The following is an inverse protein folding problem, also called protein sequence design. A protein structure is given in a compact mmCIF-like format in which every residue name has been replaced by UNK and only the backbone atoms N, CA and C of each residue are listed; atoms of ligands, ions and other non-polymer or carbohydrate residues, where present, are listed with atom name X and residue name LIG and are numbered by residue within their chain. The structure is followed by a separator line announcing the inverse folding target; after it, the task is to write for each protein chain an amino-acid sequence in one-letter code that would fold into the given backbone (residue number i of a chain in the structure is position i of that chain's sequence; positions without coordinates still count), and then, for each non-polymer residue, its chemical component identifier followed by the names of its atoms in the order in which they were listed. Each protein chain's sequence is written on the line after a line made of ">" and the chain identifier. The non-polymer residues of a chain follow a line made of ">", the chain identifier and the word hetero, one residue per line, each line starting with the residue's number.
data_IF_444984154031
#
_entry.id   IF_444984154031
#
_cell.length_a   1.000
_cell.length_b   1.000
_cell.length_c   1.000
_cell.angle_alpha   90.00
_cell.angle_beta   90.00
_cell.angle_gamma   90.00
#
_symmetry.space_group_name_H-M   'P 1'
#
loop_
_entity.id
_entity.type
_entity.pdbx_description
1 polymer ?
#
# COMPACT_ATOMS: atom_id res chain seq x y z
N UNK A 1 0.92 11.12 -24.49
CA UNK A 1 -0.72 10.33 -24.93
C UNK A 1 -1.82 10.98 -23.85
N UNK A 2 -3.17 10.85 -23.78
CA UNK A 2 -3.86 11.43 -23.05
C UNK A 2 -4.57 10.21 -22.10
N UNK A 3 -3.96 10.30 -21.16
CA UNK A 3 -4.48 8.85 -20.13
C UNK A 3 -5.24 9.41 -19.16
N UNK A 4 -6.71 9.31 -19.71
CA UNK A 4 -8.10 9.10 -18.34
C UNK A 4 -8.06 7.97 -17.33
N UNK A 5 -7.13 8.37 -16.34
CA UNK A 5 -7.13 8.02 -15.26
C UNK A 5 -8.79 7.95 -14.06
N UNK A 6 -9.42 6.62 -13.81
CA UNK A 6 -10.55 6.78 -13.13
C UNK A 6 -10.40 5.72 -11.56
N UNK A 7 -10.40 6.43 -10.89
CA UNK A 7 -10.43 6.41 -9.50
C UNK A 7 -11.99 6.46 -8.73
N UNK A 8 -12.09 5.77 -7.48
CA UNK A 8 -13.39 5.68 -6.32
C UNK A 8 -12.76 6.50 -5.21
N UNK A 9 -12.19 7.25 -5.19
CA UNK A 9 -11.56 8.27 -4.06
C UNK A 9 -10.80 9.24 -4.60
N UNK A 10 -10.59 10.75 -4.44
CA UNK A 10 -9.71 11.69 -4.89
C UNK A 10 -8.83 11.14 -4.05
N UNK A 11 -7.28 11.03 -4.57
CA UNK A 11 -6.04 11.17 -4.42
C UNK A 11 -5.00 11.38 -3.75
N UNK A 12 -5.79 12.52 -2.61
CA UNK A 12 -5.23 13.27 -1.60
C UNK A 12 -6.54 13.66 -0.54
N UNK A 13 -5.58 13.83 0.95
CA UNK A 13 -4.49 13.61 1.41
C UNK A 13 -4.12 12.49 1.31
N UNK A 14 -2.63 11.81 1.82
CA UNK A 14 -2.05 10.55 1.46
C UNK A 14 -2.32 9.95 2.59
N UNK A 15 -3.45 9.79 3.38
CA UNK A 15 -3.43 9.33 4.49
C UNK A 15 -4.02 6.97 3.75
N UNK A 16 -4.24 6.84 3.16
CA UNK A 16 -3.97 5.53 2.99
C UNK A 16 -3.18 5.15 1.55
N UNK A 17 -2.91 3.84 1.79
CA UNK A 17 -2.11 3.14 0.43
C UNK A 17 -2.66 3.43 -1.09
N UNK A 18 -4.22 3.20 -0.86
CA UNK A 18 -4.63 3.46 -2.22
C UNK A 18 -5.16 4.87 -2.66
N UNK A 19 -4.63 5.94 -2.10
CA UNK A 19 -4.24 7.25 -2.29
C UNK A 19 -3.21 7.71 -2.74
N UNK A 20 -2.31 6.85 -1.70
CA UNK A 20 -0.72 7.18 -1.93
C UNK A 20 -0.67 6.61 -3.60
N UNK A 21 -0.94 5.49 -3.54
CA UNK A 21 -0.17 4.50 -4.87
C UNK A 21 -0.81 5.70 -5.94
N UNK A 22 -2.26 6.20 -6.30
CA UNK A 22 -2.52 6.94 -7.48
C UNK A 22 -2.45 8.30 -7.45
N UNK A 23 -1.84 8.36 -6.43
CA UNK A 23 -1.35 9.90 -6.49
C UNK A 23 0.29 9.87 -7.28
N UNK A 24 1.03 9.11 -6.50
CA UNK A 24 2.52 9.32 -7.40
C UNK A 24 2.49 8.63 -8.70
N UNK A 25 1.55 7.60 -9.03
CA UNK A 25 1.81 7.27 -10.44
C UNK A 25 1.13 8.34 -11.32
N UNK A 26 -0.18 9.23 -10.70
CA UNK A 26 -0.01 10.29 -11.53
C UNK A 26 0.75 11.05 -11.80
N UNK A 27 1.40 11.85 -10.36
CA UNK A 27 2.99 12.15 -10.57
C UNK A 27 4.15 11.57 -11.54
N UNK A 28 4.62 10.99 -11.37
CA UNK A 28 5.31 10.13 -12.61
C UNK A 28 4.52 9.79 -13.84
N UNK A 29 3.89 9.35 -14.39
CA UNK A 29 2.98 9.46 -16.01
C UNK A 29 2.86 10.74 -16.22
N UNK A 30 2.51 12.19 -15.16
CA UNK A 30 2.21 13.24 -15.63
C UNK A 30 3.46 13.71 -16.42
N UNK A 31 4.93 13.76 -15.97
CA UNK A 31 6.03 13.36 -16.60
C UNK A 31 6.66 13.38 -17.95
N UNK A 32 5.54 12.89 -18.80
CA UNK A 32 5.55 12.19 -19.47
C UNK A 32 4.39 11.85 -20.90
N UNK A 33 3.22 11.86 -19.70
CA UNK A 33 2.06 12.19 -20.41
C UNK A 33 0.49 13.25 -20.01
N UNK A 34 -0.49 13.33 -20.47
CA UNK A 34 -1.10 14.39 -20.74
C UNK A 34 -1.78 13.31 -19.57
N UNK A 35 -2.50 14.15 -18.26
CA UNK A 35 -3.68 13.35 -17.29
C UNK A 35 -4.37 13.89 -17.22
N UNK A 36 -5.42 12.82 -17.64
CA UNK A 36 -6.63 13.46 -16.94
C UNK A 36 -7.64 12.47 -16.12
N UNK A 37 -7.99 13.50 -15.05
CA UNK A 37 -8.12 12.66 -13.78
C UNK A 37 -10.27 13.06 -13.85
N UNK A 38 -10.75 11.78 -13.50
CA UNK A 38 -12.13 11.71 -13.45
C UNK A 38 -12.14 10.29 -11.85
N UNK A 39 -12.65 11.41 -10.59
CA UNK A 39 -13.09 10.86 -9.59
C UNK A 39 -14.22 10.58 -9.24
N UNK A 40 -14.77 9.65 -8.62
CA UNK A 40 -16.07 9.45 -7.82
C UNK A 40 -15.90 9.39 -6.52
N UNK A 41 -16.63 10.31 -5.67
CA UNK A 41 -16.02 10.80 -4.42
C UNK A 41 -17.52 10.64 -3.38
N UNK A 42 -17.74 9.70 -2.41
CA UNK A 42 -19.10 10.13 -1.18
C UNK A 42 -18.43 11.36 -0.48
N UNK A 43 -17.01 11.54 -0.68
CA UNK A 43 -16.89 13.08 0.61
C UNK A 43 -16.41 14.00 0.02
N UNK A 44 -16.65 15.32 0.62
CA UNK A 44 -16.08 16.32 0.02
C UNK A 44 -14.94 16.46 -0.26
N UNK A 45 -14.48 16.75 -1.48
CA UNK A 45 -12.83 16.95 -1.58
C UNK A 45 -12.37 18.52 -1.35
N UNK A 46 -11.36 18.84 -0.81
CA UNK A 46 -11.23 20.26 -0.45
C UNK A 46 -10.69 21.12 -1.77
N UNK A 47 -10.97 21.91 -1.98
CA UNK A 47 -9.54 23.31 -2.85
C UNK A 47 -7.79 22.86 -2.75
N UNK A 48 -7.78 22.78 -1.24
CA UNK A 48 -6.49 22.20 -0.88
C UNK A 48 -5.88 20.81 -1.52
N UNK A 49 -6.93 20.09 -1.69
CA UNK A 49 -7.11 18.90 -2.24
C UNK A 49 -6.68 18.38 -3.38
N UNK A 50 -7.63 19.94 -4.42
CA UNK A 50 -7.59 20.23 -5.86
C UNK A 50 -6.31 20.43 -6.22
N UNK A 51 -5.84 21.71 -5.30
CA UNK A 51 -4.52 22.36 -5.95
C UNK A 51 -3.54 21.04 -5.62
N UNK A 52 -3.25 20.32 -4.84
CA UNK A 52 -2.21 19.08 -4.93
C UNK A 52 -2.31 18.66 -6.01
N UNK A 53 -3.03 18.72 -6.77
CA UNK A 53 -3.12 17.56 -8.00
C UNK A 53 -3.25 18.45 -9.12
N UNK A 54 -3.60 19.56 -9.45
CA UNK A 54 -3.80 20.90 -10.30
C UNK A 54 -2.36 20.62 -11.19
N UNK A 55 -1.11 20.58 -10.62
CA UNK A 55 0.27 20.46 -11.66
C UNK A 55 0.09 19.43 -12.50
N UNK A 56 -0.33 18.20 -11.98
CA UNK A 56 -0.33 16.63 -13.12
C UNK A 56 -1.65 16.83 -13.28
N UNK A 57 -2.55 17.21 -13.42
CA UNK A 57 -3.35 16.77 -14.26
C UNK A 57 -3.89 17.92 -15.34
N UNK A 58 -4.18 17.88 -16.47
CA UNK A 58 -4.76 18.59 -17.68
C UNK A 58 -6.34 19.08 -17.05
N UNK A 59 -6.84 18.18 -16.51
CA UNK A 59 -8.54 18.13 -15.86
C UNK A 59 -8.69 17.36 -15.30
N UNK A 60 -9.57 17.75 -13.78
CA UNK A 60 -9.49 16.82 -13.10
C UNK A 60 -11.67 17.26 -13.03
N UNK A 61 -12.41 16.07 -13.12
CA UNK A 61 -13.44 16.15 -12.76
C UNK A 61 -13.63 15.04 -11.56
N UNK A 62 -14.45 15.73 -10.65
CA UNK A 62 -14.99 14.96 -9.70
C UNK A 62 -16.51 14.89 -9.09
N UNK A 63 -16.90 13.77 -9.46
CA UNK A 63 -17.99 13.63 -9.14
C UNK A 63 -18.72 13.31 -7.80
N UNK A 64 -19.03 13.81 -6.97
CA UNK A 64 -20.37 13.77 -5.52
C UNK A 64 -21.20 12.56 -5.39
N UNK A 65 -20.94 11.86 -5.15
CA UNK A 65 -22.12 10.44 -4.90
C UNK A 65 -23.35 10.66 -3.79
N UNK A 66 -24.67 10.95 -4.09
CA UNK A 66 -25.46 10.71 -3.51
C UNK A 66 -25.53 9.37 -2.82
N UNK A 67 -25.72 9.79 -1.42
CA UNK A 67 -25.81 8.07 -0.35
C UNK A 67 -26.96 7.89 -0.16
N UNK A 68 -28.38 8.30 -0.48
CA UNK A 68 -28.99 7.63 -0.51
C UNK A 68 -29.12 7.06 -2.11
N UNK A 69 -28.83 7.62 -3.09
CA UNK A 69 -28.91 6.80 -4.26
C UNK A 69 -27.79 5.86 -4.69
N UNK A 70 -26.79 5.95 -3.40
CA UNK A 70 -25.59 4.35 -3.80
C UNK A 70 -26.59 3.32 -2.60
N UNK A 71 -27.28 4.09 -1.30
CA UNK A 71 -27.59 2.97 -0.60
C UNK A 71 -28.86 2.03 -1.78
N UNK A 72 -29.99 2.87 -2.33
CA UNK A 72 -30.54 1.75 -3.54
C UNK A 72 -29.84 1.54 -4.34
N UNK A 73 -29.09 1.66 -5.14
CA UNK A 73 -28.14 0.76 -6.05
C UNK A 73 -27.22 -0.35 -5.00
N UNK A 74 -27.03 -0.35 -3.93
CA UNK A 74 -26.54 -0.90 -3.04
C UNK A 74 -28.12 -2.57 -3.24
N UNK A 75 -28.48 -2.12 -2.92
CA UNK A 75 -30.10 -3.28 -2.17
C UNK A 75 -30.24 -3.50 -3.83
N UNK A 76 -30.43 -2.92 -5.15
CA UNK A 76 -30.35 -2.93 -6.16
C UNK A 76 -29.49 -4.00 -7.04
N UNK A 77 -28.25 -3.71 -6.89
CA UNK A 77 -27.33 -5.22 -6.55
C UNK A 77 -27.57 -6.18 -6.45
N UNK A 78 -27.50 -6.45 -4.81
CA UNK A 78 -27.90 -7.55 -3.47
C UNK A 78 -28.86 -8.72 -4.78
N UNK A 79 -30.29 -7.88 -5.37
CA UNK A 79 -31.12 -8.78 -6.08
C UNK A 79 -30.43 -8.74 -7.24
N UNK A 80 -29.23 -8.15 -8.48
CA UNK A 80 -29.45 -8.31 -9.26
C UNK A 80 -27.40 -9.53 -9.19
N UNK A 81 -27.46 -10.60 -8.26
CA UNK A 81 -25.68 -10.85 -7.86
C UNK A 81 -25.02 -10.25 -8.26
N UNK A 82 -24.70 -8.80 -7.77
CA UNK A 82 -24.01 -8.26 -8.44
C UNK A 82 -22.76 -7.51 -6.88
N UNK A 83 -21.83 -7.14 -6.90
CA UNK A 83 -20.67 -6.85 -6.01
C UNK A 83 -21.94 -5.57 -4.93
N UNK A 84 -21.97 -5.60 -3.59
CA UNK A 84 -22.07 -4.67 -3.19
C UNK A 84 -21.31 -3.36 -3.15
N UNK A 85 -20.30 -3.51 -2.97
CA UNK A 85 -19.25 -2.39 -3.12
C UNK A 85 -19.10 -1.93 -4.84
N UNK A 86 -19.18 -2.57 -5.44
CA UNK A 86 -19.69 -1.88 -6.64
C UNK A 86 -20.79 -1.02 -7.06
N UNK A 87 -21.83 -1.54 -6.70
CA UNK A 87 -23.23 -1.04 -6.27
C UNK A 87 -23.06 0.31 -5.55
N UNK A 88 -22.12 0.53 -4.99
CA UNK A 88 -21.88 1.79 -4.18
C UNK A 88 -21.42 3.15 -5.24
N UNK A 89 -20.86 2.73 -6.41
CA UNK A 89 -19.82 3.45 -6.90
C UNK A 89 -20.43 3.33 -8.26
N UNK A 90 -21.36 2.93 -8.13
CA UNK A 90 -21.40 2.13 -10.03
C UNK A 90 -22.81 2.92 -9.76
N UNK A 91 -23.33 4.27 -9.94
CA UNK A 91 -24.91 4.85 -9.99
C UNK A 91 -25.26 5.43 -10.83
N UNK A 92 -26.36 5.71 -11.70
CA UNK A 92 -26.31 5.77 -13.09
C UNK A 92 -26.37 7.33 -13.43
N UNK A 93 -25.55 8.03 -12.36
CA UNK A 93 -25.01 9.66 -12.13
C UNK A 93 -23.68 9.51 -12.79
N UNK A 94 -22.97 8.35 -11.87
CA UNK A 94 -21.79 8.32 -12.17
C UNK A 94 -21.47 7.37 -13.33
N UNK A 95 -22.07 7.31 -14.34
CA UNK A 95 -21.99 6.38 -15.30
C UNK A 95 -22.11 7.53 -16.47
N UNK A 96 -23.24 8.20 -16.49
CA UNK A 96 -23.70 9.49 -17.28
C UNK A 96 -22.14 10.72 -17.04
N UNK A 97 -22.10 10.66 -15.71
CA UNK A 97 -21.00 11.41 -15.86
C UNK A 97 -19.51 11.05 -16.57
N UNK A 98 -19.18 9.77 -16.24
CA UNK A 98 -17.76 9.24 -16.64
C UNK A 98 -17.99 9.20 -18.26
N UNK A 99 -19.30 8.84 -19.31
CA UNK A 99 -19.32 8.90 -20.30
C UNK A 99 -19.27 10.24 -21.28
N UNK A 100 -20.08 10.99 -20.45
CA UNK A 100 -19.75 12.79 -20.95
C UNK A 100 -18.50 13.52 -20.65
N UNK A 101 -17.57 13.05 -19.64
CA UNK A 101 -16.17 13.12 -19.52
C UNK A 101 -15.44 12.22 -20.74
N UNK A 102 -15.88 11.22 -20.61
CA UNK A 102 -14.78 9.99 -21.90
C UNK A 102 -14.96 10.79 -23.20
N UNK A 103 -16.09 11.38 -23.95
CA UNK A 103 -16.65 11.85 -24.97
C UNK A 103 -15.50 13.52 -25.34
N UNK A 104 -15.56 14.39 -24.00
CA UNK A 104 -14.67 15.58 -23.94
C UNK A 104 -13.65 15.70 -23.99
N UNK A 105 -12.49 14.33 -23.38
CA UNK A 105 -11.57 14.26 -22.87
C UNK A 105 -10.85 13.44 -24.30
N UNK A 106 -11.80 12.30 -24.79
CA UNK A 106 -10.93 11.51 -25.89
C UNK A 106 -9.62 11.32 -25.88
N UNK A 107 -9.93 9.95 -25.06
CA UNK A 107 -8.29 9.39 -24.52
C UNK A 107 -7.73 8.72 -25.17
N UNK A 108 -6.40 8.79 -25.15
CA UNK A 108 -5.63 7.27 -26.18
C UNK A 108 -5.71 5.76 -25.26
N UNK A 109 -5.78 5.99 -23.96
CA UNK A 109 -6.12 5.04 -23.12
C UNK A 109 -7.16 5.46 -21.54
N UNK A 110 -7.34 4.08 -20.96
CA UNK A 110 -8.03 4.60 -19.46
C UNK A 110 -7.29 3.64 -18.74
N UNK A 111 -7.26 4.47 -17.63
CA UNK A 111 -6.45 3.36 -16.58
C UNK A 111 -7.22 3.67 -15.32
N UNK A 112 -8.06 2.60 -14.99
CA UNK A 112 -8.65 2.19 -13.65
C UNK A 112 -8.28 1.64 -12.74
N UNK A 113 -8.88 2.43 -11.74
CA UNK A 113 -7.84 1.55 -10.46
C UNK A 113 -9.06 1.17 -9.45
N UNK A 114 -9.27 0.27 -8.95
CA UNK A 114 -9.97 -0.70 -8.24
C UNK A 114 -10.73 -1.52 -9.23
N UNK A 115 -11.14 -2.67 -9.12
CA UNK A 115 -12.45 -3.48 -8.98
C UNK A 115 -13.84 -2.50 -8.45
N UNK A 116 -14.01 -1.80 -8.01
CA UNK A 116 -15.19 -0.93 -7.79
C UNK A 116 -15.53 -0.14 -8.74
N UNK A 117 -15.03 0.75 -9.43
CA UNK A 117 -14.88 1.70 -10.98
C UNK A 117 -15.05 0.93 -12.03
N UNK A 118 -14.94 -0.18 -12.00
CA UNK A 118 -14.35 -1.10 -13.53
C UNK A 118 -16.10 -1.27 -14.21
N UNK A 119 -17.40 -1.05 -13.34
CA UNK A 119 -18.53 -1.06 -14.36
C UNK A 119 -18.96 0.28 -15.08
N UNK A 120 -17.99 1.28 -14.81
CA UNK A 120 -18.11 3.01 -15.36
C UNK A 120 -17.39 2.29 -16.97
N UNK A 121 -16.03 2.06 -16.40
CA UNK A 121 -14.85 1.95 -17.97
C UNK A 121 -15.72 0.87 -18.84
N UNK A 122 -15.61 -0.46 -18.21
CA UNK A 122 -15.81 -1.63 -18.69
C UNK A 122 -16.53 -1.65 -20.30
N UNK A 123 -17.24 -0.64 -20.61
CA UNK A 123 -18.01 -0.41 -21.65
C UNK A 123 -17.28 0.63 -22.81
N UNK A 124 -16.18 1.40 -22.22
CA UNK A 124 -15.20 2.14 -22.98
C UNK A 124 -14.73 1.41 -24.32
N UNK A 125 -14.70 2.25 -25.40
CA UNK A 125 -14.55 1.76 -26.71
C UNK A 125 -12.42 1.68 -26.91
N UNK A 126 -12.20 2.69 -25.82
CA UNK A 126 -10.55 3.18 -26.10
C UNK A 126 -10.19 1.96 -25.42
N UNK A 127 -8.69 1.90 -25.69
CA UNK A 127 -8.07 0.41 -24.65
C UNK A 127 -7.75 0.86 -23.21
N UNK A 128 -8.02 -0.42 -22.31
CA UNK A 128 -8.22 0.02 -21.08
C UNK A 128 -7.36 -0.67 -19.96
N UNK A 129 -6.42 -0.08 -19.32
CA UNK A 129 -5.80 -0.95 -18.46
C UNK A 129 -6.31 -1.11 -16.86
N UNK A 130 -6.36 -1.81 -16.35
CA UNK A 130 -6.97 -2.07 -14.81
C UNK A 130 -5.99 -2.54 -13.85
N UNK A 131 -5.55 -1.65 -12.92
CA UNK A 131 -4.87 -1.90 -11.45
C UNK A 131 -6.08 -2.23 -10.40
N UNK A 132 -5.82 -3.65 -10.41
CA UNK A 132 -6.78 -3.82 -9.10
C UNK A 132 -5.97 -3.44 -7.58
N UNK A 133 -5.10 -2.85 -7.41
CA UNK A 133 -3.73 -2.51 -6.09
C UNK A 133 -3.97 -3.97 -5.31
N UNK A 134 -4.90 -4.45 -4.74
CA UNK A 134 -5.08 -5.92 -3.99
C UNK A 134 -5.75 -6.64 -4.57
N UNK A 135 -5.67 -7.83 -4.11
CA UNK A 135 -6.88 -8.92 -4.45
C UNK A 135 -8.29 -8.60 -3.36
N UNK A 136 -8.88 -7.88 -3.34
CA UNK A 136 -9.88 -7.33 -2.66
C UNK A 136 -10.80 -8.49 -2.18
N UNK A 137 -11.22 -9.63 -3.20
CA UNK A 137 -11.80 -10.76 -2.64
C UNK A 137 -11.20 -12.16 -1.71
N UNK A 138 -9.63 -11.49 -1.47
CA UNK A 138 -9.44 -11.85 -0.37
C UNK A 138 -9.56 -11.32 0.68
N UNK A 139 -8.93 -10.11 0.96
CA UNK A 139 -9.04 -8.83 1.77
C UNK A 139 -11.05 -8.87 2.30
N UNK A 140 -11.66 -9.28 1.83
CA UNK A 140 -13.31 -9.82 2.36
C UNK A 140 -12.89 -10.94 2.88
N UNK A 141 -12.94 -12.24 2.43
CA UNK A 141 -12.10 -13.29 2.90
C UNK A 141 -12.03 -13.62 4.62
N UNK A 142 -10.99 -12.67 4.43
CA UNK A 142 -10.44 -12.67 5.55
C UNK A 142 -11.09 -11.99 6.89
N UNK A 143 -11.99 -10.89 6.40
CA UNK A 143 -13.06 -10.17 7.13
C UNK A 143 -14.10 -11.37 7.71
N UNK A 144 -14.21 -11.64 6.70
CA UNK A 144 -15.43 -12.93 6.89
C UNK A 144 -15.57 -13.99 7.74
N UNK A 145 -14.58 -14.42 7.87
CA UNK A 145 -13.45 -15.45 8.88
C UNK A 145 -13.78 -15.07 10.39
N UNK A 146 -13.35 -13.94 10.31
CA UNK A 146 -13.36 -13.21 11.77
C UNK A 146 -14.86 -12.62 12.04
N UNK A 147 -15.88 -12.77 11.17
CA UNK A 147 -17.51 -12.07 11.16
C UNK A 147 -18.17 -13.09 11.70
N UNK A 148 -19.39 -12.95 12.73
CA UNK A 148 -20.31 -14.01 12.83
C UNK A 148 -21.73 -13.47 12.62
N UNK A 149 -22.63 -13.85 13.13
CA UNK A 149 -23.90 -14.01 12.38
C UNK A 149 -24.50 -13.24 11.50
N UNK A 150 -25.34 -11.98 10.55
CA UNK A 150 -26.12 -11.56 9.69
C UNK A 150 -24.57 -11.32 8.90
N UNK A 151 -23.66 -10.29 9.30
CA UNK A 151 -22.00 -9.92 9.07
C UNK A 151 -21.42 -11.16 8.26
N UNK A 152 -21.75 -12.48 8.54
CA UNK A 152 -20.45 -13.29 7.90
C UNK A 152 -20.99 -13.27 6.67
N UNK A 153 -23.01 -13.46 6.64
CA UNK A 153 -23.76 -13.95 5.53
C UNK A 153 -23.29 -12.60 4.41
N UNK A 154 -23.51 -11.79 4.73
CA UNK A 154 -23.35 -10.40 4.14
C UNK A 154 -22.07 -10.32 3.30
N UNK A 155 -20.68 -10.19 4.35
CA UNK A 155 -19.36 -10.67 3.69
C UNK A 155 -19.09 -11.83 2.62
N UNK A 156 -20.07 -12.92 3.20
CA UNK A 156 -19.76 -14.76 1.92
C UNK A 156 -20.35 -14.29 0.93
N UNK A 157 -21.75 -13.40 0.74
CA UNK A 157 -22.09 -12.68 -0.32
C UNK A 157 -21.23 -12.02 -1.36
N UNK A 158 -20.43 -11.02 -0.58
CA UNK A 158 -20.15 -10.46 -1.18
C UNK A 158 -18.43 -10.09 -1.76
N UNK A 159 -17.58 -11.65 -0.86
CA UNK A 159 -16.55 -12.60 -1.14
C UNK A 159 -16.87 -13.09 -2.64
N UNK A 160 -17.77 -14.07 -2.52
CA UNK A 160 -18.50 -14.19 -4.47
C UNK A 160 -18.51 -13.38 -4.93
N UNK A 161 -19.52 -12.54 -5.12
CA UNK A 161 -19.28 -11.04 -6.03
C UNK A 161 -18.13 -10.65 -6.25
N UNK A 162 -17.38 -10.40 -5.50
CA UNK A 162 -16.15 -9.68 -5.80
C UNK A 162 -14.96 -10.47 -6.68
N UNK A 163 -15.07 -12.12 -6.26
CA UNK A 163 -14.25 -13.08 -7.13
C UNK A 163 -14.71 -12.84 -8.27
N UNK A 164 -15.56 -13.36 -8.41
CA UNK A 164 -16.56 -13.29 -9.91
C UNK A 164 -16.34 -12.25 -10.95
N UNK A 165 -15.95 -10.55 -10.03
CA UNK A 165 -15.73 -9.50 -10.85
C UNK A 165 -14.44 -9.76 -10.81
N UNK A 166 -13.19 -9.76 -10.22
CA UNK A 166 -12.01 -10.11 -10.55
C UNK A 166 -11.90 -10.94 -11.79
N UNK A 167 -12.53 -12.10 -11.38
CA UNK A 167 -12.58 -13.41 -12.99
C UNK A 167 -12.93 -12.38 -13.96
N UNK A 168 -14.04 -11.74 -14.02
CA UNK A 168 -14.48 -10.95 -15.31
C UNK A 168 -13.68 -9.92 -15.90
N UNK A 169 -13.10 -9.22 -14.63
CA UNK A 169 -11.93 -8.45 -15.24
C UNK A 169 -11.59 -8.63 -16.70
N UNK A 170 -10.73 -9.70 -16.59
CA UNK A 170 -9.84 -10.43 -17.76
C UNK A 170 -10.28 -10.45 -19.15
N UNK A 171 -11.91 -10.26 -18.85
CA UNK A 171 -12.48 -10.21 -20.61
C UNK A 171 -13.35 -8.41 -20.92
N UNK A 172 -12.75 -7.54 -19.91
CA UNK A 172 -13.10 -6.33 -20.07
C UNK A 172 -11.75 -5.22 -20.49
N UNK A 173 -10.56 -5.78 -20.09
CA UNK A 173 -9.25 -4.94 -19.96
C UNK A 173 -8.63 -5.75 -20.65
N UNK A 174 -7.61 -4.50 -21.10
CA UNK A 174 -6.58 -5.12 -22.08
C UNK A 174 -5.78 -5.32 -21.65
N UNK A 175 -5.15 -4.80 -20.51
CA UNK A 175 -4.31 -5.25 -19.71
C UNK A 175 -4.67 -5.03 -18.35
N UNK A 176 -3.87 -5.99 -17.50
CA UNK A 176 -4.21 -5.81 -15.93
C UNK A 176 -2.79 -5.78 -14.99
N UNK A 177 -3.27 -4.76 -14.07
CA UNK A 177 -1.79 -4.93 -13.02
C UNK A 177 -2.30 -5.32 -11.55
N UNK A 178 -1.41 -5.43 -10.74
CA UNK A 178 -1.60 -5.71 -9.09
C UNK A 178 -0.40 -5.80 -8.67
N UNK A 179 -0.27 -5.06 -7.19
CA UNK A 179 1.09 -4.78 -6.43
C UNK A 179 1.98 -6.00 -6.20
N UNK A 180 1.33 -7.33 -5.86
CA UNK A 180 2.60 -8.14 -5.43
C UNK A 180 1.70 -9.81 -6.04
N UNK A 181 3.23 -10.52 -6.87
CA UNK A 181 2.89 -11.63 -6.79
C UNK A 181 1.42 -12.19 -6.01
N UNK A 182 2.07 -12.30 -4.65
CA UNK A 182 0.81 -13.10 -3.68
C UNK A 182 -0.67 -12.43 -3.55
N UNK A 183 -0.86 -11.55 -4.11
CA UNK A 183 -2.15 -10.75 -4.72
C UNK A 183 -2.44 -11.53 -6.03
N UNK A 184 -1.60 -11.59 -7.08
CA UNK A 184 -1.78 -12.12 -8.27
C UNK A 184 -2.30 -13.39 -7.95
N UNK A 185 -1.55 -14.14 -7.48
CA UNK A 185 -2.20 -15.44 -7.35
C UNK A 185 -3.30 -15.96 -6.42
N UNK A 186 -4.05 -15.00 -5.64
CA UNK A 186 -5.13 -15.13 -5.12
C UNK A 186 -6.36 -14.66 -6.01
N UNK A 187 -6.33 -13.75 -7.25
CA UNK A 187 -7.51 -13.73 -8.05
C UNK A 187 -7.53 -15.35 -9.06
N UNK A 188 -8.94 -15.29 -9.26
CA UNK A 188 -9.91 -16.22 -8.95
C UNK A 188 -9.31 -16.78 -10.66
N UNK A 189 -8.86 -16.46 -11.79
CA UNK A 189 -8.60 -17.05 -12.72
C UNK A 189 -7.39 -17.24 -13.72
N UNK A 190 -7.23 -18.33 -14.69
CA UNK A 190 -6.23 -19.27 -14.82
C UNK A 190 -5.09 -18.37 -15.56
N UNK A 191 -5.07 -17.65 -16.25
CA UNK A 191 -4.19 -16.18 -16.43
C UNK A 191 -3.72 -15.40 -15.50
N UNK A 192 -3.76 -15.38 -14.16
CA UNK A 192 -3.58 -14.42 -12.89
C UNK A 192 -2.24 -14.29 -12.83
N UNK A 193 -1.19 -15.44 -13.63
CA UNK A 193 0.23 -14.89 -14.07
C UNK A 193 0.42 -13.57 -15.46
N UNK A 194 -0.44 -13.60 -16.02
CA UNK A 194 -0.29 -12.60 -16.97
C UNK A 194 -0.74 -11.34 -16.31
N UNK A 195 -0.75 -11.18 -15.09
CA UNK A 195 -1.43 -10.03 -14.76
C UNK A 195 0.35 -8.99 -14.47
N UNK A 196 0.53 -7.89 -14.39
CA UNK A 196 1.61 -7.31 -14.53
C UNK A 196 2.07 -7.06 -13.06
N UNK A 197 2.91 -7.51 -12.56
CA UNK A 197 3.26 -6.44 -10.99
C UNK A 197 4.05 -5.57 -11.09
N UNK A 198 3.36 -4.39 -10.67
CA UNK A 198 3.72 -3.08 -10.16
C UNK A 198 3.66 -2.42 -8.59
N UNK A 199 4.79 -2.58 -8.00
CA UNK A 199 4.46 -2.55 -6.73
C UNK A 199 4.14 -1.15 -6.33
N UNK A 200 4.00 -0.57 -5.14
CA UNK A 200 4.14 0.60 -4.27
C UNK A 200 5.86 0.82 -4.12
N UNK A 201 5.74 2.19 -4.34
CA UNK A 201 7.05 2.97 -4.30
C UNK A 201 7.25 3.73 -3.47
N UNK A 202 8.37 4.28 -2.89
CA UNK A 202 8.78 5.30 -1.65
C UNK A 202 9.11 6.19 -2.17
N UNK A 203 8.81 7.16 -1.40
CA UNK A 203 9.17 9.16 -1.89
C UNK A 203 10.34 8.92 -1.17
N UNK A 204 11.71 9.11 -2.39
CA UNK A 204 12.63 9.81 -1.77
C UNK A 204 12.93 10.98 -1.48
N UNK A 205 12.08 12.11 -1.69
CA UNK A 205 11.98 13.26 -1.41
C UNK A 205 11.55 13.67 -0.05
N UNK A 206 10.68 12.61 0.17
CA UNK A 206 10.60 12.77 1.66
C UNK A 206 11.05 11.73 2.83
N UNK A 207 11.28 10.73 2.52
CA UNK A 207 12.40 9.57 3.00
C UNK A 207 14.21 10.21 3.20
N UNK A 208 14.18 11.20 2.94
CA UNK A 208 15.82 11.53 2.85
C UNK A 208 16.62 11.28 4.28
N UNK A 209 17.65 10.54 4.35
CA UNK A 209 18.59 10.36 5.58
C UNK A 209 18.29 12.13 6.29
N UNK A 210 18.74 13.24 5.53
CA UNK A 210 19.31 14.35 5.58
C UNK A 210 17.66 15.45 6.47
N UNK A 211 16.71 14.50 6.06
CA UNK A 211 14.87 15.73 6.05
C UNK A 211 14.72 16.03 7.05
N UNK A 212 15.10 14.92 8.43
CA UNK A 212 15.07 15.62 9.68
C UNK A 212 15.97 14.61 10.09
N UNK A 213 16.61 16.04 11.26
CA UNK A 213 17.97 16.10 12.09
C UNK A 213 17.88 16.03 13.25
N UNK A 214 17.64 14.91 14.19
CA UNK A 214 17.26 14.66 15.32
C UNK A 214 18.43 13.69 16.34
N UNK A 215 18.99 13.76 17.64
CA UNK A 215 19.71 12.67 18.46
C UNK A 215 19.18 11.75 18.51
N UNK A 216 19.94 10.67 18.38
CA UNK A 216 19.67 9.32 18.58
C UNK A 216 19.18 8.95 20.14
N UNK A 217 18.01 8.87 20.24
CA UNK A 217 17.53 8.43 21.53
C UNK A 217 17.07 6.87 21.52
N UNK A 218 16.99 6.25 20.43
CA UNK A 218 17.14 4.64 20.22
C UNK A 218 17.72 3.98 19.44
N UNK A 219 18.09 2.91 20.30
CA UNK A 219 18.88 1.78 19.36
C UNK A 219 17.87 1.23 17.91
N UNK A 220 16.46 0.73 18.68
CA UNK A 220 16.01 -0.21 17.70
C UNK A 220 14.52 0.77 17.47
N UNK A 221 14.01 0.92 16.45
CA UNK A 221 12.70 1.16 16.15
C UNK A 221 11.79 0.14 15.47
N UNK A 222 10.51 0.27 15.78
CA UNK A 222 9.27 -0.65 14.72
C UNK A 222 8.21 0.22 14.26
N UNK A 223 7.76 0.94 13.25
CA UNK A 223 7.12 1.24 12.57
C UNK A 223 5.51 1.01 12.57
N UNK A 224 4.35 1.66 12.55
CA UNK A 224 3.30 1.05 11.98
C UNK A 224 1.97 1.31 12.49
N UNK A 225 1.09 0.78 11.71
CA UNK A 225 -0.34 1.13 12.35
C UNK A 225 -0.43 0.06 13.25
N UNK A 226 -0.59 0.35 15.09
CA UNK A 226 -0.27 -0.35 16.36
C UNK A 226 -2.00 -1.18 16.28
N UNK A 227 -2.99 -0.81 16.08
CA UNK A 227 -4.32 -1.54 15.59
C UNK A 227 -3.99 -2.64 14.55
N UNK A 228 -3.43 -2.89 13.82
CA UNK A 228 -3.08 -3.86 12.83
C UNK A 228 -2.53 -4.73 13.02
N UNK A 229 -3.52 -6.03 12.96
CA UNK A 229 -2.99 -7.42 13.68
C UNK A 229 -1.57 -7.94 13.63
N UNK A 230 -0.89 -7.77 12.21
CA UNK A 230 0.14 -8.20 11.61
C UNK A 230 1.23 -7.31 12.69
N UNK A 231 1.09 -5.98 12.52
CA UNK A 231 1.62 -5.15 13.36
C UNK A 231 2.19 -5.44 15.08
N UNK A 232 0.59 -5.26 15.90
CA UNK A 232 0.44 -6.27 16.80
C UNK A 232 1.39 -7.55 17.41
N UNK A 233 1.26 -8.28 16.08
CA UNK A 233 1.79 -9.26 16.34
C UNK A 233 3.55 -9.05 16.72
N UNK A 234 3.85 -8.60 15.32
CA UNK A 234 5.65 -8.38 15.46
C UNK A 234 5.87 -7.56 16.48
N UNK A 235 5.43 -6.29 16.88
CA UNK A 235 5.39 -5.73 18.15
C UNK A 235 5.51 -6.69 19.21
N UNK A 236 4.60 -7.21 19.32
CA UNK A 236 4.47 -8.21 20.94
C UNK A 236 6.12 -9.20 21.03
N UNK A 237 6.08 -9.69 19.55
CA UNK A 237 7.10 -11.01 18.71
C UNK A 237 8.66 -10.51 19.61
N UNK A 238 8.39 -9.10 18.84
CA UNK A 238 9.90 -8.43 19.29
C UNK A 238 10.09 -8.42 20.72
N UNK A 239 9.01 -7.88 21.38
CA UNK A 239 9.51 -7.71 22.69
C UNK A 239 9.78 -8.61 23.71
N UNK A 240 8.64 -9.57 23.86
CA UNK A 240 8.18 -10.09 24.15
C UNK A 240 9.72 -11.78 23.81
N UNK A 241 10.25 -11.58 22.63
CA UNK A 241 10.78 -13.05 22.32
C UNK A 241 12.47 -12.49 21.86
N UNK A 242 12.23 -11.84 21.21
CA UNK A 242 13.64 -11.14 20.87
C UNK A 242 14.55 -10.04 22.07
N UNK A 243 13.90 -9.09 22.23
CA UNK A 243 14.35 -8.28 23.22
C UNK A 243 15.19 -8.90 24.11
N UNK A 244 14.49 -9.90 25.29
CA UNK A 244 14.57 -10.70 26.26
C UNK A 244 16.14 -11.02 25.70
N UNK A 245 16.75 -11.61 24.97
CA UNK A 245 17.92 -12.29 23.95
C UNK A 245 19.18 -10.85 24.17
N UNK A 246 18.67 -9.79 22.72
CA UNK A 246 19.14 -9.25 22.97
C UNK A 246 19.59 -8.20 24.46
N UNK A 247 18.77 -8.07 25.41
CA UNK A 247 19.03 -7.50 26.87
C UNK A 247 20.25 -8.20 27.54
N UNK A 248 20.03 -9.48 27.10
CA UNK A 248 21.23 -10.28 27.79
C UNK A 248 22.46 -10.44 27.23
N UNK A 249 22.47 -9.64 26.18
CA UNK A 249 23.74 -9.11 25.56
C UNK A 249 24.11 -7.83 25.33
N UNK A 250 23.43 -6.80 25.55
CA UNK A 250 23.28 -5.45 25.70
C UNK A 250 22.01 -5.13 26.48
N UNK A 251 22.85 -4.94 27.79
CA UNK A 251 21.01 -4.91 28.66
C UNK A 251 20.93 -3.24 28.30
N UNK A 252 21.62 -2.15 28.05
CA UNK A 252 21.29 -1.08 28.20
C UNK A 252 19.99 -0.81 26.44
N UNK A 253 20.13 -1.88 25.93
CA UNK A 253 19.41 -1.10 24.11
C UNK A 253 18.14 -0.99 24.78
N UNK A 254 17.60 0.44 24.12
CA UNK A 254 16.31 0.62 23.48
C UNK A 254 15.95 0.24 22.63
N UNK A 255 14.26 0.33 22.91
CA UNK A 255 13.06 0.05 21.39
C UNK A 255 12.54 1.46 21.70
N UNK A 256 11.62 1.66 20.65
CA UNK A 256 10.91 2.41 20.43
C UNK A 256 9.85 1.92 19.04
N UNK A 257 8.40 2.07 19.87
CA UNK A 257 7.33 1.36 19.29
C UNK A 257 6.38 2.72 18.55
N UNK A 258 6.51 3.15 17.65
CA UNK A 258 6.33 4.05 16.75
C UNK A 258 4.86 3.82 15.94
N UNK A 259 3.41 4.87 16.37
CA UNK A 259 2.94 4.64 15.10
C UNK A 259 1.09 4.50 15.75
N UNK A 260 0.42 4.70 14.93
CA UNK A 260 -0.48 5.07 15.03
C UNK A 260 -1.45 4.71 15.57
N UNK A 261 -2.77 4.59 16.61
CA UNK A 261 -3.56 3.85 17.39
C UNK A 261 -3.39 2.74 18.59
N UNK A 262 -2.63 3.18 18.86
CA UNK A 262 -2.10 1.53 19.81
C UNK A 262 -3.27 0.84 20.71
N UNK A 263 -3.07 -0.82 20.71
CA UNK A 263 -3.92 -0.99 21.91
C UNK A 263 -3.45 -1.29 22.78
N UNK A 264 -4.28 -1.83 23.67
CA UNK A 264 -4.02 -1.72 25.34
C UNK A 264 -3.09 -2.56 25.00
N UNK A 265 -2.89 -3.55 24.69
CA UNK A 265 -1.76 -4.83 24.50
C UNK A 265 -0.21 -4.29 24.44
N UNK A 266 -0.33 -3.01 23.12
CA UNK A 266 0.52 -2.58 23.02
C UNK A 266 1.36 -1.65 24.12
N UNK A 267 0.17 -0.49 24.47
CA UNK A 267 0.61 0.50 25.88
C UNK A 267 1.81 -0.52 26.94
N UNK A 268 1.08 -1.81 26.94
CA UNK A 268 1.48 -2.00 28.30
C UNK A 268 2.86 -2.70 27.85
N UNK A 269 3.38 -3.10 26.79
CA UNK A 269 4.94 -3.18 26.61
C UNK A 269 5.61 -2.25 26.81
N UNK A 270 5.12 -1.10 26.80
CA UNK A 270 5.84 0.13 27.14
C UNK A 270 6.01 0.41 29.05
N UNK A 271 5.56 -0.70 29.83
CA UNK A 271 5.54 -0.86 31.02
C UNK A 271 7.22 -1.02 31.26
N UNK A 272 7.96 -1.84 30.20
CA UNK A 272 9.31 -2.34 30.75
C UNK A 272 10.04 -1.22 30.56
N UNK A 273 11.00 -0.57 31.05
CA UNK A 273 11.53 0.91 30.88
C UNK A 273 12.46 1.24 29.85
N UNK A 274 12.96 0.16 28.84
CA UNK A 274 13.59 0.18 27.61
C UNK A 274 13.05 0.40 26.73
N UNK A 275 11.11 0.32 26.48
CA UNK A 275 10.78 0.04 25.63
C UNK A 275 9.64 1.56 25.77
N UNK A 276 9.31 2.34 24.57
CA UNK A 276 8.64 3.34 24.22
C UNK A 276 8.14 3.24 23.10
N UNK A 277 6.72 3.73 23.94
CA UNK A 277 5.13 3.44 22.92
C UNK A 277 4.94 4.93 22.49
N UNK A 278 5.05 5.53 21.37
CA UNK A 278 5.00 6.85 21.37
C UNK A 278 3.40 6.91 20.79
N UNK A 279 2.19 6.30 20.23
CA UNK A 279 1.40 6.64 19.86
C UNK A 279 1.64 7.17 18.49
N UNK A 280 0.82 8.27 17.83
CA UNK A 280 0.48 8.81 16.58
C UNK A 280 2.25 9.78 16.85
N UNK A 281 2.72 9.71 15.78
CA UNK A 281 3.39 10.46 15.36
C UNK A 281 3.45 11.29 14.47
N UNK A 282 3.75 12.95 14.62
CA UNK A 282 3.14 13.70 13.31
C UNK A 282 3.89 13.86 12.18
N UNK A 283 5.28 13.52 11.82
CA UNK A 283 6.38 12.75 11.35
C UNK A 283 7.15 11.69 11.14
N UNK A 284 6.63 10.88 10.65
CA UNK A 284 7.22 9.23 11.11
C UNK A 284 8.49 9.45 10.48
N UNK A 285 8.92 10.14 10.17
CA UNK A 285 10.61 9.87 10.11
C UNK A 285 11.38 10.32 11.44
N UNK A 286 10.79 11.17 11.91
CA UNK A 286 11.67 11.43 13.02
C UNK A 286 11.75 10.30 14.26
N UNK A 287 10.69 9.09 14.06
CA UNK A 287 11.12 7.72 14.81
C UNK A 287 12.10 7.33 14.06
N UNK A 288 12.20 6.91 12.62
CA UNK A 288 13.42 6.76 11.92
C UNK A 288 14.93 7.34 12.41
N UNK A 289 14.59 8.53 11.90
CA UNK A 289 15.67 9.27 12.38
C UNK A 289 16.00 9.20 13.92
N UNK A 290 15.83 8.93 15.32
CA UNK A 290 16.13 9.42 16.02
C UNK A 290 16.12 7.91 16.49
N UNK A 291 16.48 6.59 15.75
CA UNK A 291 17.05 5.44 15.89
C UNK A 291 18.22 4.96 15.16
N UNK A 292 18.94 4.23 15.69
CA UNK A 292 20.06 3.11 15.13
C UNK A 292 19.99 2.28 13.68
N UNK A 293 18.69 1.43 14.64
CA UNK A 293 18.58 0.57 13.49
C UNK A 293 16.67 0.21 13.60
N UNK A 294 16.08 -0.48 12.10
CA UNK A 294 15.02 -0.55 11.77
C UNK A 294 14.36 -2.27 12.08
N UNK A 295 13.42 -2.83 13.00
CA UNK A 295 13.39 -3.80 12.93
C UNK A 295 12.18 -4.38 12.83
N UNK A 296 11.41 -5.49 12.09
CA UNK A 296 10.53 -5.48 11.64
C UNK A 296 10.27 -7.53 11.56
N UNK A 297 9.96 -7.98 12.65
CA UNK A 297 9.71 -9.21 12.41
C UNK A 297 7.97 -9.52 12.71
N UNK A 298 8.08 -9.44 11.25
CA UNK A 298 6.59 -9.98 10.88
C UNK A 298 6.56 -11.37 10.69
N UNK A 299 5.37 -11.61 11.74
CA UNK A 299 5.59 -13.51 11.62
C UNK A 299 3.86 -13.53 10.78
N UNK A 300 3.19 -12.85 10.42
CA UNK A 300 1.66 -12.93 9.68
C UNK A 300 1.81 -11.83 8.88
N UNK A 301 0.62 -11.87 7.65
CA UNK A 301 0.68 -10.53 6.58
C UNK A 301 1.50 -11.44 4.83
N UNK A 302 0.83 -10.64 4.48
CA UNK A 302 1.47 -10.60 3.01
C UNK A 302 1.68 -9.47 2.24
N UNK A 303 2.39 -9.40 1.27
CA UNK A 303 3.10 -8.72 0.17
C UNK A 303 4.03 -7.30 1.41
N UNK A 304 4.25 -6.37 0.06
CA UNK A 304 5.61 -5.87 0.58
C UNK A 304 4.97 -4.92 1.55
N UNK A 305 5.92 -4.79 2.38
CA UNK A 305 6.24 -3.85 3.58
C UNK A 305 6.67 -2.25 3.56
N UNK A 306 5.98 -1.78 2.87
CA UNK A 306 6.20 -0.17 2.90
C UNK A 306 7.15 0.11 4.44
N UNK A 307 6.93 -0.32 5.49
CA UNK A 307 7.61 0.12 6.46
C UNK A 307 9.50 0.08 6.40
N UNK A 308 9.85 -1.05 5.73
CA UNK A 308 10.72 -1.75 5.36
C UNK A 308 11.72 -0.81 4.06
N UNK A 309 10.70 -0.56 2.78
CA UNK A 309 10.85 0.71 2.08
C UNK A 309 11.22 1.92 2.89
N UNK A 310 10.51 2.22 3.77
CA UNK A 310 10.71 4.17 3.87
C UNK A 310 12.49 3.66 4.84
N UNK A 311 11.94 2.96 5.78
CA UNK A 311 13.53 2.73 6.86
C UNK A 311 14.64 2.19 5.79
N UNK A 312 14.75 1.83 4.88
CA UNK A 312 15.61 1.63 3.61
C UNK A 312 16.25 3.14 3.41
N UNK A 313 15.21 3.78 2.43
CA UNK A 313 15.38 4.90 2.26
C UNK A 313 15.44 6.03 2.86
N UNK A 314 15.52 6.14 4.12
CA UNK A 314 16.14 6.64 5.31
C UNK A 314 17.52 6.16 5.81
N UNK A 315 18.12 5.27 5.18
CA UNK A 315 19.41 5.02 5.18
C UNK A 315 19.79 4.00 6.36
N UNK A 316 18.50 3.82 7.15
CA UNK A 316 18.96 2.46 8.30
C UNK A 316 19.06 0.93 8.08
N UNK A 317 19.67 0.48 8.59
CA UNK A 317 20.18 -1.46 8.51
C UNK A 317 18.92 -1.35 9.10
N UNK A 318 18.34 -2.61 8.20
CA UNK A 318 17.00 -3.40 8.56
C UNK A 318 17.45 -5.01 9.10
N UNK A 319 16.51 -5.20 9.81
CA UNK A 319 16.49 -6.71 10.36
C UNK A 319 15.01 -7.17 10.41
N UNK A 320 14.52 -8.35 9.60
CA UNK A 320 13.17 -8.56 9.23
C UNK A 320 13.39 -10.19 9.50
N UNK A 321 11.38 -10.69 8.99
CA UNK A 321 11.94 -11.77 8.50
C UNK A 321 11.76 -12.23 7.18
N UNK A 322 11.85 -13.81 6.70
CA UNK A 322 11.65 -14.19 5.03
C UNK A 322 10.45 -13.82 4.72
N UNK A 323 9.67 -13.70 5.81
CA UNK A 323 8.30 -13.72 5.30
C UNK A 323 7.87 -12.19 4.61
N UNK A 324 8.63 -11.15 5.23
CA UNK A 324 8.64 -10.18 4.61
C UNK A 324 9.57 -9.38 3.55
N UNK A 325 10.77 -10.37 3.83
CA UNK A 325 12.08 -10.31 2.37
C UNK A 325 11.46 -10.62 1.87
N UNK A 326 10.60 -12.05 1.25
CA UNK A 326 10.25 -12.41 0.14
C UNK A 326 9.72 -11.67 -0.59
N UNK A 327 8.65 -10.98 -0.51
CA UNK A 327 7.58 -9.72 -1.49
C UNK A 327 8.80 -8.66 -1.60
N UNK A 328 10.07 -8.18 -0.83
CA UNK A 328 10.92 -7.03 -1.08
C UNK A 328 11.86 -7.65 -2.23
N UNK A 329 12.47 -8.86 -1.96
CA UNK A 329 13.30 -9.59 -2.98
C UNK A 329 15.20 -9.40 -2.23
N UNK A 330 15.01 -8.61 -1.56
CA UNK A 330 16.26 -8.31 -0.99
C UNK A 330 17.61 -9.32 -0.37
N UNK A 331 18.81 -9.14 -0.63
CA UNK A 331 19.43 -10.16 -0.80
C UNK A 331 19.97 -9.94 1.07
N UNK A 332 19.56 -10.73 1.36
CA UNK A 332 20.45 -11.35 3.08
C UNK A 332 21.71 -11.13 3.66
N UNK A 333 22.43 -9.79 4.10
CA UNK A 333 23.78 -10.27 4.62
C UNK A 333 24.30 -9.24 3.69
N UNK A 334 24.19 -8.98 2.99
CA UNK A 334 23.88 -7.53 1.91
C UNK A 334 22.91 -5.96 2.12
N UNK A 335 22.02 -6.28 1.71
CA UNK A 335 21.25 -5.45 1.79
C UNK A 335 19.91 -5.37 3.02
N UNK A 336 19.64 -6.03 3.60
CA UNK A 336 19.66 -6.56 5.15
C UNK A 336 19.78 -7.51 6.10
N UNK A 337 19.38 -7.60 6.71
CA UNK A 337 19.34 -9.37 7.57
C UNK A 337 18.01 -10.07 7.98
N UNK A 338 18.36 -11.24 7.36
CA UNK A 338 16.95 -11.98 7.58
C UNK A 338 17.09 -12.88 8.67
N UNK A 339 16.19 -12.98 9.45
CA UNK A 339 15.71 -14.01 11.00
C UNK A 339 14.39 -14.65 10.94
N UNK A 340 13.88 -15.84 11.08
CA UNK A 340 12.69 -16.73 11.04
C UNK A 340 12.55 -16.50 12.84
N UNK A 341 13.19 -17.04 13.17
CA UNK A 341 13.31 -16.95 14.96
C UNK A 341 14.01 -16.37 15.51
N UNK A 342 13.53 -15.92 17.09
CA UNK A 342 14.32 -15.31 18.28
C UNK A 342 15.65 -14.64 18.15
N UNK A 343 16.60 -15.73 17.77
CA UNK A 343 17.89 -16.38 17.95
C UNK A 343 18.67 -15.22 17.00
N UNK A 344 18.09 -15.90 15.89
CA UNK A 344 19.16 -15.29 14.64
C UNK A 344 18.58 -13.87 14.70
N UNK A 345 17.16 -13.52 14.99
CA UNK A 345 17.00 -11.87 15.06
C UNK A 345 17.85 -11.00 15.66
N UNK A 346 17.82 -11.93 16.86
CA UNK A 346 18.86 -11.29 18.36
C UNK A 346 20.21 -10.85 17.90
N UNK A 347 20.58 -12.18 17.26
CA UNK A 347 22.15 -11.70 16.62
C UNK A 347 22.16 -11.03 15.75
N UNK A 348 21.43 -10.57 14.72
CA UNK A 348 21.27 -9.48 13.74
C UNK A 348 21.60 -8.69 14.38
N UNK A 349 20.53 -8.00 15.37
CA UNK A 349 20.19 -6.81 15.66
C UNK A 349 21.46 -6.44 16.60
N UNK A 350 22.02 -7.53 17.86
CA UNK A 350 23.64 -7.42 18.09
C UNK A 350 24.93 -6.79 17.37
N UNK A 351 24.83 -8.18 16.27
CA UNK A 351 26.03 -7.41 15.30
C UNK A 351 25.82 -6.44 14.76
N UNK A 352 25.11 -5.84 14.36
CA UNK A 352 24.75 -3.92 13.78
C UNK A 352 24.86 -3.03 14.73
N UNK A 353 24.31 -3.78 15.86
CA UNK A 353 24.46 -2.15 17.40
C UNK A 353 26.09 -2.47 17.73
N UNK A 354 27.14 -3.04 17.21
CA UNK A 354 28.01 -3.87 18.20
C UNK A 354 29.37 -3.19 16.85
N UNK A 355 28.78 -3.56 15.63
CA UNK A 355 30.19 -2.82 14.44
C UNK A 355 29.00 -2.18 13.60
N UNK A 356 29.76 -1.04 13.55
CA UNK A 356 29.16 0.38 13.19
C UNK A 356 29.75 0.02 11.47
N UNK A 357 30.74 -0.39 10.80
CA UNK A 357 30.95 -0.54 9.61
C UNK A 357 29.80 -1.15 9.09
N UNK A 358 29.85 -2.77 9.42
CA UNK A 358 28.64 -3.37 9.29
C UNK A 358 27.49 -2.49 8.80
N UNK A 359 27.43 -1.73 9.86
CA UNK A 359 25.42 -1.57 9.96
C UNK A 359 25.75 -0.44 9.19
N UNK A 360 26.93 0.38 8.72
CA UNK A 360 26.61 1.30 7.63
C UNK A 360 26.52 0.81 6.00
N UNK A 361 27.89 -0.31 5.85
CA UNK A 361 27.49 -0.84 4.99
C UNK A 361 26.03 -1.41 4.36
N UNK A 362 25.69 -2.05 5.69
CA UNK A 362 23.98 -2.75 4.98
C UNK A 362 23.27 -1.62 5.11
N UNK A 363 23.21 -0.54 5.70
CA UNK A 363 22.11 0.59 5.71
C UNK A 363 22.93 1.26 3.93
N UNK A 364 23.61 1.26 3.29
CA UNK A 364 24.06 1.92 2.28
C UNK A 364 23.65 1.05 0.98
N UNK A 365 23.65 -0.33 1.59
CA UNK A 365 23.30 -0.90 0.03
C UNK A 365 21.85 -1.43 0.04
N UNK A 366 21.11 -1.59 1.27
CA UNK A 366 19.51 -1.51 1.64
C UNK A 366 19.37 -0.14 0.55
N UNK A 367 19.67 0.78 0.96
CA UNK A 367 19.14 2.64 0.31
C UNK A 367 19.19 2.23 -1.21
N UNK A 368 20.47 2.19 -1.93
CA UNK A 368 20.80 1.66 -3.01
C UNK A 368 20.01 1.23 -3.95
N UNK A 369 19.64 -0.42 -3.06
CA UNK A 369 18.77 -1.43 -3.48
C UNK A 369 17.13 -0.73 -3.51
N UNK A 370 16.76 -0.33 -2.77
CA UNK A 370 15.47 0.39 -2.56
C UNK A 370 14.97 1.45 -3.50
N UNK A 371 16.68 2.63 -3.64
CA UNK A 371 16.58 3.66 -4.46
C UNK A 371 16.22 3.23 -6.07
N UNK A 372 17.03 2.16 -6.23
CA UNK A 372 16.95 1.15 -7.93
C UNK A 372 15.95 0.83 -8.58
N UNK A 373 15.36 -0.24 -7.09
CA UNK A 373 14.18 -1.14 -7.29
C UNK A 373 12.55 -0.18 -7.22
N UNK A 374 12.41 0.63 -6.24
CA UNK A 374 11.65 1.27 -5.25
C UNK A 374 10.89 2.91 -5.40
N UNK A 375 12.05 3.23 -6.13
CA UNK A 375 11.67 4.73 -6.37
C UNK A 375 10.37 5.12 -6.99
N UNK A 376 9.41 6.07 -6.80
CA UNK A 376 8.68 6.23 -7.60
C UNK A 376 8.51 5.95 -9.14
N UNK A 377 9.62 6.50 -9.49
CA UNK A 377 9.86 6.60 -10.74
C UNK A 377 10.32 4.72 -11.35
N UNK A 378 11.18 4.00 -10.36
CA UNK A 378 11.41 2.68 -10.87
C UNK A 378 10.01 1.66 -11.03
N UNK A 379 8.75 2.39 -9.78
CA UNK A 379 7.87 1.30 -9.87
C UNK A 379 6.91 1.68 -10.88
N UNK A 380 6.59 2.73 -11.03
CA UNK A 380 5.42 3.13 -12.20
C UNK A 380 6.15 3.16 -13.80
N UNK A 381 7.40 2.69 -13.85
CA UNK A 381 7.69 2.13 -15.09
C UNK A 381 6.96 1.33 -15.96
N UNK A 382 7.00 -0.06 -14.98
CA UNK A 382 6.25 -1.35 -16.03
C UNK A 382 4.56 -1.12 -16.00
N UNK A 383 3.90 0.39 -15.60
CA UNK A 383 2.74 0.53 -15.66
C UNK A 383 2.86 1.32 -17.33
N UNK A 384 3.75 2.55 -17.37
CA UNK A 384 3.47 3.35 -18.25
C UNK A 384 4.28 2.23 -19.65
N UNK A 385 5.20 1.13 -19.46
CA UNK A 385 5.19 0.52 -20.52
C UNK A 385 4.08 -0.90 -21.01
N UNK A 386 3.10 -0.60 -20.01
CA UNK A 386 1.83 -1.38 -20.35
C UNK A 386 1.06 -0.42 -21.40
N UNK A 387 0.51 0.42 -20.46
CA UNK A 387 0.13 1.55 -20.96
C UNK A 387 -0.18 1.95 -22.23
N UNK A 388 1.48 2.00 -22.63
CA UNK A 388 2.04 1.94 -24.05
C UNK A 388 1.63 1.25 -25.07
N UNK A 389 2.45 -0.35 -24.73
CA UNK A 389 1.97 -1.10 -25.44
C UNK A 389 0.07 -1.72 -25.66
N UNK A 390 -0.68 -1.34 -24.52
CA UNK A 390 -1.91 -1.19 -24.89
C UNK A 390 -2.27 -0.28 -26.18
N UNK A 391 -1.68 0.64 -26.20
CA UNK A 391 -2.10 1.97 -27.03
C UNK A 391 -1.43 1.47 -28.50
N UNK A 392 0.01 1.02 -28.61
CA UNK A 392 0.06 0.43 -29.52
C UNK A 392 -0.35 -0.80 -30.46
N UNK A 393 -1.17 -1.80 -29.88
CA UNK A 393 -2.15 -2.64 -30.38
C UNK A 393 -3.64 -2.06 -31.51
#
# INVERSE_FOLDING_TARGET
>A
MKILVVLPRFPYPLEKGDKLRAYHQIVELSKRHDIYLFCVSHMKVTPESIEALRPYCKDIRVLRLNKVMCAINIVRNWFSSKSLQMGYWNTSHSKRGYKAYEREVQPDVVYNQMVRTMPLVARSKYPKVMDFQDALSMNTERRMERSRGLWHYVLHYEFKMLRSSEYNAFSFFDALTIISEADSEAIPHKKNGEIKIVPNGVDFDFFRPDAVTVPKEHDIVFCGNMSYAPNVSAARYLVEKVMPLVWAKRPSTTLLLAGASPKHSIWRLGLEDRVTVSGWVDDIRTAYASSRLFVAPMLIGSGLQNKLLEAMAMQMPCVTTSLANIPLGATNGDQLFVGDDAETLAEHIVSLLDNTELSTRIADSGHRFVHENYSWSAAVKPLEELLNAVVSK
#
